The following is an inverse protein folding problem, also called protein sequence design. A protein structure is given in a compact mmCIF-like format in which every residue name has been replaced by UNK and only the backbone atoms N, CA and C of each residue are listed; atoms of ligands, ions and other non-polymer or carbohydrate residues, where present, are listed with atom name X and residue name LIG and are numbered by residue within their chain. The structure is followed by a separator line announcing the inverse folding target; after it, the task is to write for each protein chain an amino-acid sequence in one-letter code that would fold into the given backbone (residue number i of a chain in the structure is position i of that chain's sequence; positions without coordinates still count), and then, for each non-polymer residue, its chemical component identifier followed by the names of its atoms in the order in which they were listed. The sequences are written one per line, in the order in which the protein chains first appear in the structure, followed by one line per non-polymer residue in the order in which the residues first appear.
data_IF_463965720091
#
_entry.id   IF_463965720091
#
_cell.length_a   1.000
_cell.length_b   1.000
_cell.length_c   1.000
_cell.angle_alpha   90.00
_cell.angle_beta   90.00
_cell.angle_gamma   90.00
#
_symmetry.space_group_name_H-M   'P 1'
#
loop_
_entity.id
_entity.type
_entity.pdbx_description
1 polymer ?
#
# COMPACT_ATOMS: atom_id res chain seq x y z
N UNK A 1 9.74 26.31 4.70
CA UNK A 1 11.30 26.35 4.49
C UNK A 1 11.29 26.00 5.44
N UNK A 2 11.93 24.95 6.22
CA UNK A 2 12.31 24.69 7.94
C UNK A 2 13.89 24.85 7.04
N UNK A 3 14.70 26.64 7.21
CA UNK A 3 16.34 26.31 6.51
C UNK A 3 16.66 25.17 7.22
N UNK A 4 17.64 24.18 6.81
CA UNK A 4 18.58 23.63 6.51
C UNK A 4 19.97 24.18 7.97
N UNK A 5 19.91 25.53 7.49
CA UNK A 5 20.59 26.83 8.13
C UNK A 5 20.56 26.68 9.68
N UNK A 6 19.41 26.05 10.41
CA UNK A 6 19.40 25.96 11.80
C UNK A 6 20.32 24.91 12.04
N UNK A 7 20.70 23.83 11.76
CA UNK A 7 21.36 23.20 12.31
C UNK A 7 23.39 23.16 11.91
N UNK A 8 23.31 24.85 11.08
CA UNK A 8 24.83 25.11 11.10
C UNK A 8 25.63 25.63 12.87
N UNK A 9 25.01 25.51 13.99
CA UNK A 9 26.00 25.65 14.93
C UNK A 9 26.34 24.05 15.47
N UNK A 10 27.62 23.79 15.41
CA UNK A 10 28.07 22.37 15.95
C UNK A 10 28.12 22.23 17.53
N UNK A 11 27.47 23.75 18.31
CA UNK A 11 27.36 23.92 19.75
C UNK A 11 25.90 23.43 19.65
N UNK A 12 24.94 23.66 18.96
CA UNK A 12 23.74 22.76 19.65
C UNK A 12 23.06 21.33 19.27
N UNK A 13 24.12 21.06 18.65
CA UNK A 13 23.75 19.52 18.43
C UNK A 13 24.30 18.19 19.22
N UNK A 14 25.77 18.46 19.84
CA UNK A 14 26.00 17.74 20.85
C UNK A 14 25.09 17.11 22.02
N UNK A 15 23.97 17.59 22.70
CA UNK A 15 23.58 17.64 23.66
C UNK A 15 22.29 17.76 23.30
N UNK A 16 21.42 17.69 22.14
CA UNK A 16 20.09 18.01 22.10
C UNK A 16 19.72 16.50 20.69
N UNK A 17 18.77 15.74 20.91
CA UNK A 17 17.73 15.00 19.57
C UNK A 17 17.14 16.11 19.12
N UNK A 18 17.83 16.00 17.91
CA UNK A 18 16.59 16.85 16.75
C UNK A 18 16.13 16.05 15.68
N UNK A 19 14.66 16.03 15.74
CA UNK A 19 13.94 15.06 14.72
C UNK A 19 13.56 16.66 13.47
N UNK A 20 13.99 16.13 12.08
CA UNK A 20 13.18 16.90 11.57
C UNK A 20 12.04 16.05 10.14
N UNK A 21 11.34 16.73 9.87
CA UNK A 21 10.34 15.81 9.60
C UNK A 21 10.23 16.58 7.83
N UNK A 22 9.58 15.75 6.63
CA UNK A 22 9.55 16.48 5.47
C UNK A 22 8.66 15.63 4.70
N UNK A 23 7.74 15.50 4.02
CA UNK A 23 7.29 14.97 3.36
C UNK A 23 8.12 14.39 1.73
N UNK A 24 8.59 15.18 0.96
CA UNK A 24 10.03 15.67 0.58
C UNK A 24 11.29 15.48 0.47
N UNK A 25 11.41 15.00 1.73
CA UNK A 25 12.83 14.62 1.96
C UNK A 25 13.28 13.75 1.48
N UNK A 26 13.07 12.76 1.19
CA UNK A 26 13.56 11.92 0.13
C UNK A 26 14.16 12.62 -1.08
N UNK A 27 13.42 13.46 -1.73
CA UNK A 27 13.81 14.47 -2.73
C UNK A 27 14.89 15.31 -2.58
N UNK A 28 14.68 15.67 -1.49
CA UNK A 28 15.70 17.10 -0.83
C UNK A 28 17.09 16.94 -0.82
N UNK A 29 17.13 15.24 -0.56
CA UNK A 29 18.30 14.69 -0.17
C UNK A 29 19.28 14.63 -1.33
N UNK A 30 18.93 14.80 -2.49
CA UNK A 30 19.81 14.29 -3.88
C UNK A 30 19.82 15.56 -4.30
N UNK A 31 19.84 16.83 -3.90
CA UNK A 31 20.18 18.20 -4.58
C UNK A 31 21.50 18.98 -3.28
N UNK A 32 22.12 18.61 -4.31
CA UNK A 32 23.33 19.46 -3.72
C UNK A 32 24.24 19.52 -2.20
N UNK A 33 23.30 18.73 -1.10
CA UNK A 33 24.12 18.62 -0.08
C UNK A 33 24.34 16.99 0.04
N UNK A 34 25.79 16.96 1.20
CA UNK A 34 26.24 15.88 1.49
C UNK A 34 25.29 15.11 2.83
N UNK A 35 25.02 13.99 2.25
CA UNK A 35 24.12 13.47 3.22
C UNK A 35 25.10 12.84 4.63
N UNK A 36 24.96 13.49 5.63
CA UNK A 36 25.61 12.66 7.18
C UNK A 36 25.84 11.56 7.37
N UNK A 37 26.18 10.78 6.74
CA UNK A 37 26.49 9.44 6.43
C UNK A 37 26.51 8.91 8.34
N UNK A 38 26.03 7.55 8.75
CA UNK A 38 26.31 7.43 10.03
C UNK A 38 26.24 8.79 11.10
N UNK A 39 25.17 9.48 10.88
CA UNK A 39 24.87 10.78 12.14
C UNK A 39 23.44 11.09 11.76
N UNK A 40 22.70 9.88 11.14
CA UNK A 40 21.34 10.27 10.98
C UNK A 40 20.75 9.33 10.82
N UNK A 41 19.12 9.10 11.10
CA UNK A 41 18.32 7.29 11.26
C UNK A 41 17.26 8.13 10.72
N UNK A 42 16.55 7.55 9.65
CA UNK A 42 15.71 7.98 8.92
C UNK A 42 14.55 7.22 9.29
N UNK A 43 13.32 7.49 9.81
CA UNK A 43 12.35 6.98 10.32
C UNK A 43 10.81 7.24 9.22
N UNK A 44 10.50 6.38 8.24
CA UNK A 44 9.81 6.08 7.50
C UNK A 44 8.02 5.76 8.22
N UNK A 45 7.42 7.46 7.72
CA UNK A 45 6.24 7.58 8.48
C UNK A 45 5.53 6.77 7.03
N UNK A 46 3.98 6.04 7.39
CA UNK A 46 3.35 5.48 6.77
C UNK A 46 1.70 6.09 7.12
N UNK A 47 1.17 6.75 6.23
CA UNK A 47 -0.26 6.08 6.54
C UNK A 47 -0.54 5.36 7.69
N UNK A 48 -1.43 5.79 8.34
CA UNK A 48 -1.90 4.53 9.69
C UNK A 48 -2.51 3.70 9.03
N UNK A 49 -2.22 2.68 9.60
CA UNK A 49 -2.68 1.35 9.52
C UNK A 49 -3.91 1.03 10.15
N UNK A 50 -4.69 -0.24 9.93
CA UNK A 50 -6.02 -0.55 10.81
C UNK A 50 -6.13 -0.70 12.04
N UNK A 51 -4.91 -0.75 12.78
CA UNK A 51 -4.83 -0.99 14.14
C UNK A 51 -4.30 0.29 14.73
N UNK A 52 -3.49 1.10 13.98
CA UNK A 52 -4.00 2.64 14.78
C UNK A 52 -5.17 3.41 14.49
N UNK A 53 -5.88 3.37 13.04
CA UNK A 53 -7.78 3.41 12.86
C UNK A 53 -7.86 3.11 14.36
N UNK A 54 -8.46 1.75 14.35
CA UNK A 54 -9.01 1.16 15.66
C UNK A 54 -8.67 2.09 16.96
N UNK A 55 -7.46 2.65 16.88
CA UNK A 55 -7.15 2.95 18.57
C UNK A 55 -7.76 4.49 18.22
N UNK A 56 -7.53 4.85 16.93
CA UNK A 56 -8.02 6.25 17.11
C UNK A 56 -9.59 6.91 16.96
N UNK A 57 -10.25 5.58 16.56
CA UNK A 57 -11.76 5.52 16.89
C UNK A 57 -12.28 5.16 17.93
N UNK A 58 -11.60 4.80 19.27
CA UNK A 58 -11.80 4.72 20.72
C UNK A 58 -11.91 3.49 20.97
N UNK A 59 -11.57 2.30 19.62
CA UNK A 59 -11.91 1.04 19.76
C UNK A 59 -10.43 -0.17 20.52
N UNK A 60 -10.14 0.70 21.63
CA UNK A 60 -8.37 0.38 21.59
C UNK A 60 -8.77 -1.45 22.08
N UNK A 61 -9.58 -2.00 22.80
CA UNK A 61 -10.07 -3.04 22.77
C UNK A 61 -9.94 -3.70 22.01
N UNK A 62 -10.79 -3.69 21.25
CA UNK A 62 -10.42 -4.54 19.71
C UNK A 62 -9.17 -4.40 18.88
N UNK A 63 -8.33 -3.29 19.22
CA UNK A 63 -7.06 -3.41 18.75
C UNK A 63 -6.33 -4.54 19.42
N UNK A 64 -6.61 -4.39 20.88
CA UNK A 64 -5.55 -5.29 21.71
C UNK A 64 -6.06 -6.64 21.73
N UNK A 65 -7.49 -6.78 21.55
CA UNK A 65 -7.78 -8.29 21.09
C UNK A 65 -6.81 -8.70 19.27
N UNK A 66 -7.11 -8.17 18.64
CA UNK A 66 -6.88 -8.32 17.38
C UNK A 66 -5.08 -8.65 17.25
N UNK A 67 -4.41 -7.86 18.07
CA UNK A 67 -3.13 -7.86 18.24
C UNK A 67 -2.64 -9.13 18.90
N UNK A 68 -3.38 -9.69 20.20
CA UNK A 68 -3.13 -10.80 20.55
C UNK A 68 -2.97 -12.02 19.66
N UNK A 69 -4.00 -12.38 18.74
CA UNK A 69 -3.97 -13.22 17.71
C UNK A 69 -4.93 -14.64 18.27
N UNK A 70 -5.11 -14.37 19.33
CA UNK A 70 -6.33 -15.40 19.47
C UNK A 70 -7.19 -14.79 18.71
N UNK A 71 -7.58 -16.12 17.35
CA UNK A 71 -8.18 -16.18 16.21
C UNK A 71 -9.56 -16.35 16.68
N UNK A 72 -10.18 -17.36 17.65
CA UNK A 72 -10.90 -18.15 17.95
C UNK A 72 -12.30 -16.87 18.61
N UNK A 73 -11.48 -16.07 19.29
CA UNK A 73 -12.26 -15.17 20.17
C UNK A 73 -12.51 -14.04 19.27
N UNK A 74 -11.58 -13.59 18.62
CA UNK A 74 -11.64 -12.23 17.23
C UNK A 74 -12.80 -12.77 16.12
N UNK A 75 -12.73 -14.18 15.94
CA UNK A 75 -13.57 -14.80 15.10
C UNK A 75 -15.27 -14.28 15.64
N UNK A 76 -15.39 -14.20 16.95
CA UNK A 76 -16.68 -14.49 17.83
C UNK A 76 -17.37 -12.91 17.36
N UNK A 77 -16.17 -11.61 16.70
CA UNK A 77 -16.28 -10.07 16.43
C UNK A 77 -16.28 -10.19 14.98
N UNK A 78 -16.47 -10.87 14.16
CA UNK A 78 -15.84 -10.68 13.11
C UNK A 78 -16.84 -10.13 11.76
N UNK A 79 -17.84 -9.90 12.21
CA UNK A 79 -18.72 -8.56 11.68
C UNK A 79 -18.14 -7.54 12.06
N UNK A 80 -17.65 -7.17 13.40
CA UNK A 80 -17.88 -5.57 14.19
C UNK A 80 -16.44 -5.52 13.38
N UNK A 81 -15.22 -6.21 13.21
CA UNK A 81 -14.12 -6.02 13.16
C UNK A 81 -14.18 -5.77 10.92
N UNK A 82 -15.29 -6.41 10.37
CA UNK A 82 -15.72 -6.45 8.87
C UNK A 82 -16.22 -4.87 8.67
N UNK A 83 -17.31 -4.42 9.39
CA UNK A 83 -17.71 -2.93 9.64
C UNK A 83 -16.54 -1.99 9.97
N UNK A 84 -15.81 -2.30 11.21
CA UNK A 84 -14.42 -1.10 11.36
C UNK A 84 -13.80 -1.16 9.97
N UNK A 85 -13.71 -2.23 9.22
CA UNK A 85 -12.51 -2.27 8.20
C UNK A 85 -13.33 -1.82 6.80
N UNK A 86 -14.69 -1.81 6.60
CA UNK A 86 -15.05 -0.66 5.62
C UNK A 86 -15.44 0.50 5.67
N UNK A 87 -15.12 0.88 7.47
CA UNK A 87 -14.99 2.45 7.46
C UNK A 87 -13.84 3.15 7.13
N UNK A 88 -12.49 1.84 7.24
CA UNK A 88 -11.24 2.14 6.52
C UNK A 88 -11.11 2.43 5.58
N UNK A 89 -11.86 0.89 4.74
CA UNK A 89 -11.99 1.47 3.34
C UNK A 89 -12.04 2.74 2.91
N UNK A 90 -12.86 3.64 3.40
CA UNK A 90 -13.28 4.22 2.82
C UNK A 90 -12.28 5.79 3.26
N UNK A 91 -12.14 5.86 4.54
CA UNK A 91 -11.50 6.86 5.32
C UNK A 91 -9.87 6.76 4.86
N UNK A 92 -9.42 5.32 4.57
CA UNK A 92 -7.85 5.35 4.63
C UNK A 92 -6.85 6.08 6.12
N UNK A 93 -5.97 5.75 5.72
CA UNK A 93 -4.75 5.87 6.68
C UNK A 93 -4.19 7.22 6.98
N UNK A 94 -4.52 8.48 6.31
CA UNK A 94 -3.98 9.94 6.16
C UNK A 94 -4.54 10.44 7.54
N UNK A 95 -3.59 10.99 9.08
CA UNK A 95 -3.72 10.98 9.85
C UNK A 95 -5.24 12.31 10.13
N UNK A 96 -5.25 13.24 8.97
CA UNK A 96 -5.81 14.50 9.01
C UNK A 96 -7.67 13.89 8.93
N UNK A 97 -7.44 13.28 7.68
CA UNK A 97 -8.67 12.18 7.08
C UNK A 97 -9.21 11.65 8.48
N UNK A 98 -8.34 10.74 9.04
CA UNK A 98 -8.63 9.83 10.38
C UNK A 98 -9.35 10.74 11.48
N UNK A 99 -8.64 11.84 11.80
CA UNK A 99 -9.21 12.77 13.06
C UNK A 99 -10.80 13.40 12.45
N UNK A 100 -10.70 13.83 11.21
CA UNK A 100 -11.84 14.63 10.67
C UNK A 100 -12.97 13.56 10.75
N UNK A 101 -12.83 11.91 9.93
CA UNK A 101 -13.67 11.38 10.56
C UNK A 101 -14.35 10.96 11.66
N UNK A 102 -13.51 10.81 13.26
CA UNK A 102 -13.55 10.80 14.64
C UNK A 102 -14.14 11.82 14.83
N UNK A 103 -14.03 12.82 14.25
CA UNK A 103 -14.77 14.44 14.94
C UNK A 103 -16.40 13.92 14.73
N UNK A 104 -16.48 13.77 13.47
CA UNK A 104 -17.53 14.62 12.50
C UNK A 104 -18.09 13.29 12.49
N UNK A 105 -17.89 11.93 12.55
CA UNK A 105 -18.72 11.20 11.90
C UNK A 105 -19.14 11.14 10.22
N UNK A 106 -18.85 12.00 9.56
CA UNK A 106 -18.97 12.77 8.49
C UNK A 106 -18.34 11.91 7.14
N UNK A 107 -19.08 11.15 6.23
CA UNK A 107 -18.07 10.60 4.93
C UNK A 107 -17.75 12.10 3.98
N UNK A 108 -18.74 12.58 3.81
CA UNK A 108 -18.82 13.95 3.43
C UNK A 108 -17.32 15.23 3.41
N UNK A 109 -16.92 15.23 4.74
CA UNK A 109 -15.77 15.99 5.23
C UNK A 109 -14.52 14.86 4.76
N UNK A 110 -15.18 13.36 4.94
CA UNK A 110 -14.07 12.75 4.71
C UNK A 110 -13.47 13.23 3.12
N UNK A 111 -14.40 13.05 2.42
CA UNK A 111 -14.48 13.41 1.21
C UNK A 111 -13.92 14.25 0.38
N UNK A 112 -14.19 15.63 1.59
CA UNK A 112 -13.27 17.34 1.10
C UNK A 112 -11.94 16.91 1.37
N UNK A 113 -11.68 16.36 2.70
CA UNK A 113 -10.19 16.49 3.29
C UNK A 113 -9.19 15.68 1.66
N UNK A 114 -9.85 14.24 2.09
CA UNK A 114 -9.29 13.93 0.67
C UNK A 114 -9.30 14.36 -0.70
N UNK A 115 -9.70 15.26 -1.04
CA UNK A 115 -9.94 16.07 -1.96
C UNK A 115 -9.19 17.05 -1.95
N UNK A 116 -8.84 17.98 -1.01
CA UNK A 116 -7.74 18.74 -0.72
C UNK A 116 -6.61 18.06 -0.61
N UNK A 117 -6.09 17.42 0.13
CA UNK A 117 -5.00 16.41 0.11
C UNK A 117 -4.32 16.11 -1.16
N UNK A 118 -5.27 15.78 -2.24
CA UNK A 118 -4.99 15.45 -4.01
C UNK A 118 -4.72 16.52 -4.29
N UNK A 119 -5.90 17.48 -4.14
CA UNK A 119 -5.06 18.79 -4.69
C UNK A 119 -3.56 19.19 -4.86
N UNK A 120 -3.37 19.21 -3.52
CA UNK A 120 -2.05 18.96 -2.37
C UNK A 120 -1.28 19.08 -3.37
N UNK A 121 -1.12 17.87 -3.62
CA UNK A 121 -0.13 17.00 -4.21
C UNK A 121 0.15 17.17 -5.69
N UNK A 122 -0.90 17.53 -6.20
CA UNK A 122 -1.05 18.02 -7.79
C UNK A 122 -0.44 19.76 -7.64
N UNK A 123 -0.59 20.20 -7.29
CA UNK A 123 0.33 21.71 -6.49
C UNK A 123 1.87 21.30 -6.15
N UNK A 124 2.38 20.50 -5.72
CA UNK A 124 3.72 19.65 -5.03
C UNK A 124 3.99 19.53 -6.41
N UNK A 125 3.66 18.63 -7.48
CA UNK A 125 4.18 18.17 -8.85
C UNK A 125 4.60 19.61 -9.22
N UNK A 126 3.92 20.65 -9.15
CA UNK A 126 4.80 21.62 -10.31
C UNK A 126 5.97 22.59 -9.50
N UNK A 127 5.43 22.35 -8.43
CA UNK A 127 6.52 23.05 -7.43
C UNK A 127 7.89 22.49 -7.67
N UNK A 128 7.86 21.03 -6.84
CA UNK A 128 9.42 20.39 -6.70
C UNK A 128 9.19 19.07 -7.73
N UNK A 129 8.83 18.75 -8.74
CA UNK A 129 9.17 18.05 -9.97
C UNK A 129 9.88 18.99 -10.58
N UNK A 130 10.86 18.25 -11.48
CA UNK A 130 11.64 18.99 -12.41
C UNK A 130 10.70 19.35 -13.57
N UNK A 131 10.50 20.43 -14.11
CA UNK A 131 9.47 20.97 -15.04
C UNK A 131 9.32 20.24 -16.49
N UNK A 132 10.34 19.81 -16.60
CA UNK A 132 10.03 18.77 -18.26
C UNK A 132 9.23 17.65 -17.46
N UNK A 133 9.63 17.28 -16.23
CA UNK A 133 8.80 16.10 -15.88
C UNK A 133 7.09 16.00 -15.30
N UNK A 134 6.86 17.50 -14.65
CA UNK A 134 5.47 17.63 -14.51
C UNK A 134 4.16 16.42 -15.36
N UNK A 135 4.26 16.90 -16.52
CA UNK A 135 3.43 16.47 -17.12
C UNK A 135 3.29 14.83 -17.23
N UNK A 136 4.07 14.10 -17.29
CA UNK A 136 4.38 12.72 -17.15
C UNK A 136 4.30 12.58 -15.81
N UNK A 137 4.50 12.93 -14.60
CA UNK A 137 4.28 13.00 -13.08
C UNK A 137 2.62 12.93 -13.29
N UNK A 138 1.93 13.76 -13.39
CA UNK A 138 0.63 13.77 -13.92
C UNK A 138 0.01 12.48 -14.42
N UNK A 139 0.74 12.41 -15.76
CA UNK A 139 -0.23 11.09 -16.52
C UNK A 139 0.12 9.67 -15.79
N UNK A 140 1.37 9.30 -15.26
CA UNK A 140 1.47 8.72 -14.03
C UNK A 140 0.78 7.96 -13.35
N UNK A 141 0.12 9.42 -12.32
CA UNK A 141 -0.36 9.48 -11.21
C UNK A 141 -1.55 9.14 -11.65
N UNK A 142 -2.30 9.86 -12.79
CA UNK A 142 -4.07 9.85 -12.72
C UNK A 142 -4.11 8.31 -13.48
N UNK A 143 -3.57 7.81 -13.99
CA UNK A 143 -3.18 6.48 -14.72
C UNK A 143 -3.50 5.48 -13.75
N UNK A 144 -3.11 5.51 -12.57
CA UNK A 144 -3.07 4.25 -11.26
C UNK A 144 -4.21 3.74 -11.06
N UNK A 145 -5.27 4.56 -11.39
CA UNK A 145 -6.59 3.85 -10.75
C UNK A 145 -6.86 2.59 -11.85
N UNK A 146 -6.96 3.16 -13.28
CA UNK A 146 -7.03 2.91 -14.49
C UNK A 146 -6.43 1.68 -14.54
N UNK A 147 -5.05 1.47 -13.95
CA UNK A 147 -4.59 0.32 -14.16
C UNK A 147 -4.51 -0.77 -13.44
N UNK A 148 -4.25 -0.46 -11.84
CA UNK A 148 -5.10 -1.23 -10.74
C UNK A 148 -6.10 -2.50 -10.86
N UNK A 149 -7.31 -1.36 -11.38
CA UNK A 149 -8.45 -1.80 -11.39
C UNK A 149 -9.09 -2.57 -12.49
N UNK A 150 -7.99 -3.17 -13.45
CA UNK A 150 -8.07 -4.02 -14.65
C UNK A 150 -7.76 -5.36 -13.75
N UNK A 151 -7.93 -6.29 -14.71
CA UNK A 151 -7.82 -8.17 -14.36
C UNK A 151 -6.30 -8.44 -13.94
N UNK A 152 -5.40 -7.61 -15.09
CA UNK A 152 -3.79 -7.48 -15.17
C UNK A 152 -3.59 -6.02 -14.96
N UNK A 153 -2.83 -6.29 -13.75
CA UNK A 153 -2.12 -5.09 -12.95
C UNK A 153 -0.92 -4.49 -12.69
N UNK A 154 0.01 -5.69 -13.77
CA UNK A 154 0.99 -4.89 -13.96
C UNK A 154 0.80 -3.18 -14.86
N UNK A 155 2.10 -2.74 -14.45
CA UNK A 155 2.10 -1.18 -15.25
C UNK A 155 2.17 -0.99 -16.38
N UNK A 156 1.68 -0.61 -17.60
CA UNK A 156 1.11 -0.49 -18.79
C UNK A 156 1.43 0.73 -19.17
N UNK A 157 2.91 1.17 -19.65
CA UNK A 157 3.14 2.37 -20.38
C UNK A 157 2.32 2.75 -21.56
N UNK A 158 1.60 1.80 -22.40
CA UNK A 158 1.13 2.53 -23.76
C UNK A 158 -0.50 2.88 -23.22
N UNK A 159 -0.61 2.26 -21.62
CA UNK A 159 -1.95 2.57 -21.32
C UNK A 159 -2.09 4.17 -20.97
N UNK A 160 -0.57 5.04 -20.91
CA UNK A 160 -0.39 6.21 -20.34
C UNK A 160 -1.04 7.14 -22.10
N UNK A 161 -0.09 6.72 -23.33
CA UNK A 161 -0.03 7.15 -23.98
C UNK A 161 0.25 5.99 -25.42
N UNK A 162 -0.46 6.09 -26.54
CA UNK A 162 0.03 5.26 -27.64
C UNK A 162 1.20 5.60 -28.13
N UNK A 163 2.35 4.64 -28.01
CA UNK A 163 3.92 4.29 -27.95
C UNK A 163 4.23 4.98 -27.10
N UNK A 164 4.29 4.85 -25.77
CA UNK A 164 4.93 5.22 -24.69
C UNK A 164 5.32 4.36 -24.37
N UNK A 165 6.65 4.01 -24.24
CA UNK A 165 7.83 3.34 -23.61
C UNK A 165 8.09 3.88 -22.00
N UNK A 166 9.13 2.64 -21.59
CA UNK A 166 9.97 2.77 -20.14
C UNK A 166 10.42 4.43 -20.22
N UNK A 167 11.28 4.74 -20.68
CA UNK A 167 12.20 5.75 -20.90
C UNK A 167 11.77 6.62 -21.11
N UNK A 168 10.44 6.84 -21.59
CA UNK A 168 9.63 7.85 -21.39
C UNK A 168 9.42 8.84 -20.04
N UNK A 169 8.51 7.82 -19.23
CA UNK A 169 7.85 7.79 -17.72
C UNK A 169 8.59 7.44 -16.72
N UNK A 170 9.93 6.53 -16.60
CA UNK A 170 10.67 6.42 -15.63
C UNK A 170 11.52 7.11 -14.39
N UNK A 171 11.74 8.29 -15.01
CA UNK A 171 12.03 9.13 -14.03
C UNK A 171 10.83 9.89 -13.43
N UNK A 172 9.88 9.65 -13.60
CA UNK A 172 8.35 10.38 -13.45
C UNK A 172 7.32 9.27 -12.46
N UNK A 173 7.80 8.08 -12.53
CA UNK A 173 7.44 7.22 -11.67
C UNK A 173 8.74 7.07 -10.77
N UNK A 174 10.09 6.73 -10.76
CA UNK A 174 10.95 7.81 -9.77
C UNK A 174 10.62 8.46 -8.82
N UNK A 175 10.38 9.71 -9.18
CA UNK A 175 10.07 10.75 -8.59
C UNK A 175 9.04 10.59 -7.77
N UNK A 176 7.71 9.83 -8.34
CA UNK A 176 6.37 9.86 -7.34
C UNK A 176 6.90 9.00 -6.32
N UNK A 177 7.81 7.45 -6.63
CA UNK A 177 8.40 6.53 -5.20
C UNK A 177 9.18 7.24 -4.51
N UNK A 178 9.93 8.30 -4.89
CA UNK A 178 11.25 9.32 -4.26
C UNK A 178 10.23 9.86 -3.26
N UNK A 179 9.21 10.54 -3.28
CA UNK A 179 8.01 11.55 -2.83
C UNK A 179 7.22 10.89 -1.92
N UNK A 180 7.69 9.04 -2.07
CA UNK A 180 6.65 8.49 -0.93
C UNK A 180 5.12 8.24 -1.58
N UNK A 181 4.71 9.16 -2.57
CA UNK A 181 3.24 8.94 -2.96
C UNK A 181 2.64 7.43 -4.11
N UNK A 182 3.35 6.78 -4.16
CA UNK A 182 3.54 5.04 -4.83
C UNK A 182 4.24 4.60 -4.44
N UNK A 183 3.81 3.06 -4.07
CA UNK A 183 4.43 1.92 -4.03
C UNK A 183 4.72 1.13 -5.26
N UNK A 184 6.07 0.86 -5.46
CA UNK A 184 6.29 -0.18 -6.69
C UNK A 184 6.56 -1.18 -6.55
N UNK A 185 5.80 -2.47 -6.96
CA UNK A 185 6.16 -3.72 -6.39
C UNK A 185 6.59 -4.54 -7.83
N UNK A 186 7.82 -5.19 -7.51
CA UNK A 186 8.23 -5.10 -8.61
C UNK A 186 8.02 -7.24 -8.87
N UNK A 187 7.93 -7.58 -10.25
CA UNK A 187 7.68 -8.99 -10.21
C UNK A 187 8.77 -9.95 -9.83
N UNK A 188 9.00 -10.74 -9.57
CA UNK A 188 9.55 -12.10 -9.25
C UNK A 188 9.47 -12.89 -10.27
N UNK A 189 10.40 -12.86 -11.21
CA UNK A 189 10.66 -14.22 -12.06
C UNK A 189 10.50 -15.98 -11.62
N UNK A 190 10.92 -16.11 -10.95
CA UNK A 190 10.75 -17.19 -9.78
C UNK A 190 10.24 -17.03 -7.91
N UNK A 191 9.51 -17.73 -7.48
CA UNK A 191 9.01 -17.42 -6.10
C UNK A 191 10.18 -18.21 -5.51
N UNK A 192 11.55 -18.22 -5.47
CA UNK A 192 12.77 -18.92 -4.70
C UNK A 192 13.50 -17.97 -3.93
N UNK A 193 14.57 -18.58 -2.94
CA UNK A 193 14.76 -17.67 -1.91
C UNK A 193 16.70 -17.34 -3.01
N UNK A 194 17.29 -16.78 -3.10
CA UNK A 194 16.62 -15.16 -1.79
C UNK A 194 16.14 -14.71 -3.60
N UNK A 195 15.00 -13.73 -2.90
CA UNK A 195 13.94 -13.12 -3.81
C UNK A 195 14.18 -12.00 -4.82
N UNK A 196 15.57 -11.35 -4.44
CA UNK A 196 16.05 -10.28 -4.91
C UNK A 196 16.58 -10.67 -6.10
N UNK A 197 17.29 -11.84 -6.37
CA UNK A 197 17.88 -12.45 -7.49
C UNK A 197 16.78 -12.77 -8.55
N UNK A 198 15.85 -13.15 -8.24
CA UNK A 198 14.64 -13.18 -9.58
C UNK A 198 13.84 -12.04 -9.68
N UNK A 199 14.49 -10.38 -9.13
CA UNK A 199 13.51 -9.41 -9.51
C UNK A 199 13.86 -9.00 -11.11
N UNK A 200 12.45 -8.72 -11.83
CA UNK A 200 12.25 -8.27 -13.30
C UNK A 200 11.97 -6.91 -13.12
N UNK A 201 13.42 -6.36 -13.00
CA UNK A 201 13.13 -4.71 -13.63
C UNK A 201 12.17 -3.95 -14.70
N UNK A 202 11.30 -4.87 -15.32
CA UNK A 202 11.25 -4.42 -16.56
C UNK A 202 9.28 -4.47 -16.59
N UNK A 203 8.89 -5.54 -15.42
CA UNK A 203 8.20 -5.77 -14.80
C UNK A 203 7.16 -5.24 -13.62
N UNK A 204 6.30 -4.60 -13.14
CA UNK A 204 5.81 -4.18 -11.86
C UNK A 204 4.64 -3.85 -11.56
N UNK A 205 3.56 -3.95 -10.53
CA UNK A 205 2.78 -2.97 -10.09
C UNK A 205 2.76 -1.52 -9.32
N UNK A 206 1.85 -0.88 -9.54
CA UNK A 206 1.93 0.49 -8.61
C UNK A 206 0.86 0.89 -8.02
N UNK A 207 1.27 0.78 -6.80
CA UNK A 207 -0.30 1.23 -5.62
C UNK A 207 -0.17 2.56 -4.99
N UNK A 208 -0.82 3.10 -5.03
CA UNK A 208 -0.82 4.60 -4.37
C UNK A 208 -0.60 4.11 -2.43
N UNK A 209 -0.35 5.23 -1.97
CA UNK A 209 0.47 5.28 -0.90
C UNK A 209 -1.03 5.53 0.06
N UNK A 210 -2.18 5.71 0.09
CA UNK A 210 -3.33 5.55 1.18
C UNK A 210 -4.68 4.84 -0.15
N UNK A 211 -5.19 4.13 0.77
CA UNK A 211 -6.38 3.30 0.39
C UNK A 211 -7.32 4.46 -0.23
N UNK A 212 -7.74 5.22 1.18
CA UNK A 212 -8.74 6.51 0.95
C UNK A 212 -8.68 7.43 -0.14
N UNK A 213 -7.36 7.82 -0.25
CA UNK A 213 -6.86 8.82 -1.70
C UNK A 213 -7.22 8.14 -2.72
N UNK A 214 -6.93 6.49 -3.33
CA UNK A 214 -7.36 6.11 -4.04
C UNK A 214 -8.74 5.94 -4.40
N UNK A 215 -9.81 6.14 -3.54
CA UNK A 215 -11.21 5.56 -3.36
C UNK A 215 -11.82 7.45 -3.95
N UNK A 216 -11.00 8.36 -3.01
CA UNK A 216 -11.02 9.75 -3.32
C UNK A 216 -10.80 9.94 -4.88
N UNK A 217 -9.73 9.64 -5.78
CA UNK A 217 -9.27 9.63 -7.31
C UNK A 217 -10.42 9.18 -8.14
N UNK A 218 -11.36 8.08 -8.11
CA UNK A 218 -11.86 7.46 -8.43
C UNK A 218 -13.75 7.54 -8.23
N UNK A 219 -13.34 9.10 -7.40
CA UNK A 219 -15.10 9.40 -6.68
C UNK A 219 -15.89 8.26 -6.39
N UNK A 220 -15.37 7.11 -5.63
CA UNK A 220 -16.03 6.03 -5.21
C UNK A 220 -17.08 6.62 -4.24
N UNK A 221 -18.51 6.19 -4.44
CA UNK A 221 -19.40 6.17 -3.41
C UNK A 221 -19.90 5.54 -2.14
N UNK A 222 -19.46 6.25 -1.00
CA UNK A 222 -19.78 5.69 0.23
C UNK A 222 -20.96 4.05 0.31
N UNK A 223 -21.68 4.36 -0.29
CA UNK A 223 -22.74 3.07 -0.52
C UNK A 223 -22.06 1.84 -1.34
N UNK A 224 -20.49 2.40 -2.50
CA UNK A 224 -20.26 1.29 -2.91
C UNK A 224 -19.26 0.33 -1.81
N UNK A 225 -19.09 0.91 -1.36
CA UNK A 225 -17.55 0.56 -0.15
C UNK A 225 -18.25 0.02 1.17
N UNK A 226 -19.46 0.35 1.99
CA UNK A 226 -19.78 0.77 3.05
C UNK A 226 -20.96 -0.83 2.62
N UNK A 227 -21.76 -0.60 2.06
CA UNK A 227 -22.51 -1.89 1.93
C UNK A 227 -22.47 -2.85 0.74
N UNK A 228 -22.58 -4.36 1.75
CA UNK A 228 -22.32 -5.85 1.14
C UNK A 228 -23.59 -5.50 -0.13
N UNK A 229 -22.88 -5.12 -1.42
CA UNK A 229 -23.24 -5.56 -2.76
C UNK A 229 -22.02 -5.72 -3.75
N UNK A 230 -22.73 -6.68 -4.78
CA UNK A 230 -21.26 -7.50 -5.70
C UNK A 230 -21.36 -6.62 -6.90
N UNK A 231 -21.36 -5.40 -7.13
CA UNK A 231 -21.56 -4.58 -8.25
C UNK A 231 -20.25 -4.69 -8.71
N UNK A 232 -19.09 -4.38 -7.92
CA UNK A 232 -17.97 -3.91 -8.74
C UNK A 232 -16.75 -4.93 -8.03
N UNK A 233 -16.79 -5.96 -8.60
CA UNK A 233 -15.53 -7.00 -8.09
C UNK A 233 -14.22 -6.36 -8.47
N UNK A 234 -13.94 -6.27 -9.95
CA UNK A 234 -12.32 -5.79 -9.65
C UNK A 234 -12.15 -4.56 -9.16
N UNK A 235 -13.25 -3.69 -9.33
CA UNK A 235 -12.86 -2.56 -8.29
C UNK A 235 -12.25 -3.40 -6.80
N UNK A 236 -13.20 -3.85 -6.28
CA UNK A 236 -12.90 -4.23 -4.98
C UNK A 236 -11.42 -5.18 -4.86
N UNK A 237 -11.39 -6.07 -5.84
CA UNK A 237 -10.02 -6.91 -6.01
C UNK A 237 -8.90 -5.78 -5.99
N UNK A 238 -8.96 -4.78 -6.98
CA UNK A 238 -7.70 -3.58 -6.53
C UNK A 238 -7.81 -2.86 -5.28
N UNK A 239 -8.84 -2.55 -5.16
CA UNK A 239 -8.91 -1.80 -3.63
C UNK A 239 -8.03 -2.76 -2.00
N UNK A 240 -8.53 -4.21 -2.39
CA UNK A 240 -8.31 -5.28 -1.63
C UNK A 240 -6.90 -5.26 -1.72
N UNK A 241 -6.03 -5.75 -2.52
CA UNK A 241 -4.87 -5.70 -2.73
C UNK A 241 -3.90 -4.09 -2.18
N UNK A 242 -4.76 -3.30 -2.52
CA UNK A 242 -4.15 -1.67 -2.38
C UNK A 242 -3.77 -1.85 -0.81
N UNK A 243 -4.68 -2.09 -0.25
CA UNK A 243 -4.99 -1.95 1.37
C UNK A 243 -3.83 -2.89 1.70
N UNK A 244 -3.87 -4.58 1.79
CA UNK A 244 -2.94 -5.94 1.91
C UNK A 244 -1.40 -5.35 1.91
N UNK A 245 -0.56 -4.57 0.64
CA UNK A 245 0.12 -4.27 0.74
C UNK A 245 0.26 -2.96 1.05
N UNK A 246 -0.33 -1.68 1.48
CA UNK A 246 -0.37 -0.48 2.75
C UNK A 246 -0.38 -1.39 4.28
N UNK A 247 -1.20 -2.36 4.60
CA UNK A 247 -0.73 -2.67 5.61
C UNK A 247 0.73 -3.61 5.76
N UNK A 248 0.69 -4.04 5.25
CA UNK A 248 2.15 -4.58 5.01
C UNK A 248 3.65 -3.53 4.87
N UNK A 249 3.40 -2.94 3.81
CA UNK A 249 4.40 -1.57 4.27
C UNK A 249 4.26 -0.75 5.50
N UNK A 250 3.43 -0.53 5.95
CA UNK A 250 3.05 0.22 7.11
C UNK A 250 3.97 -0.61 8.88
N UNK A 251 3.80 -2.24 8.75
CA UNK A 251 4.08 -3.43 9.20
C UNK A 251 5.92 -3.35 9.23
N UNK A 252 6.57 -3.23 8.42
CA UNK A 252 7.87 -2.95 7.45
C UNK A 252 8.64 -4.15 7.24
N UNK A 253 7.16 -4.74 6.56
CA UNK A 253 7.33 -6.17 5.41
C UNK A 253 7.98 -5.48 3.78
N UNK A 254 9.50 -6.48 4.17
CA UNK A 254 10.33 -5.75 2.69
C UNK A 254 11.34 -6.88 2.63
N UNK A 255 11.47 -7.28 1.40
CA UNK A 255 10.92 -7.06 0.65
C UNK A 255 9.65 -7.67 -0.07
N UNK A 256 8.93 -7.01 -0.84
CA UNK A 256 7.49 -7.76 -1.30
C UNK A 256 7.79 -7.14 -2.74
N UNK A 257 7.34 -8.72 -3.41
CA UNK A 257 7.19 -8.83 -5.27
C UNK A 257 5.80 -9.47 -5.23
N UNK A 258 5.32 -9.39 -6.32
CA UNK A 258 4.42 -10.03 -7.15
C UNK A 258 4.90 -11.24 -8.03
N UNK A 259 4.45 -12.29 -8.35
CA UNK A 259 4.63 -13.35 -9.47
C UNK A 259 3.68 -14.31 -10.20
N UNK A 260 4.09 -14.17 -11.64
CA UNK A 260 2.81 -14.28 -12.46
C UNK A 260 3.73 -15.23 -14.11
N UNK A 261 3.45 -16.24 -13.88
CA UNK A 261 4.07 -17.09 -15.35
C UNK A 261 3.74 -16.01 -16.73
N UNK A 262 4.39 -16.37 -17.55
CA UNK A 262 4.31 -15.64 -18.91
C UNK A 262 2.93 -16.06 -19.70
N UNK A 263 2.63 -17.65 -19.70
CA UNK A 263 1.47 -17.60 -19.81
C UNK A 263 0.28 -17.50 -18.92
N UNK A 264 0.19 -16.68 -17.65
CA UNK A 264 -0.46 -15.87 -16.79
C UNK A 264 -1.16 -17.79 -15.81
N UNK A 265 -0.61 -18.70 -16.07
CA UNK A 265 -1.01 -20.30 -15.51
C UNK A 265 -1.12 -20.08 -13.85
N UNK A 266 -0.10 -19.25 -13.30
CA UNK A 266 0.06 -19.23 -12.21
C UNK A 266 0.67 -17.21 -11.99
N UNK A 267 -0.17 -16.71 -10.99
CA UNK A 267 -0.23 -15.73 -10.73
C UNK A 267 0.20 -16.25 -9.33
N UNK A 268 0.19 -15.11 -8.47
CA UNK A 268 0.66 -15.04 -6.64
C UNK A 268 0.49 -13.17 -6.52
N UNK A 269 -0.53 -12.80 -5.87
CA UNK A 269 -0.78 -11.10 -5.49
C UNK A 269 0.42 -10.83 -4.76
N UNK A 270 1.16 -11.30 -3.89
CA UNK A 270 2.40 -10.63 -3.63
C UNK A 270 3.12 -12.30 -3.43
N UNK A 271 4.73 -11.75 -3.16
CA UNK A 271 5.61 -12.89 -2.12
C UNK A 271 6.25 -12.46 -1.41
N UNK A 272 6.78 -12.42 -0.68
CA UNK A 272 7.71 -12.10 0.78
C UNK A 272 8.34 -13.17 1.05
N UNK A 273 9.82 -12.40 2.17
CA UNK A 273 10.34 -13.47 2.55
C UNK A 273 10.54 -13.21 4.15
N UNK A 274 9.84 -14.17 4.75
CA UNK A 274 9.81 -14.18 6.40
C UNK A 274 10.80 -15.40 6.71
N UNK A 275 11.38 -15.43 8.27
CA UNK A 275 12.06 -16.14 8.83
C UNK A 275 12.88 -17.02 7.44
N UNK A 276 13.35 -16.83 7.08
CA UNK A 276 14.30 -17.11 5.73
C UNK A 276 12.98 -18.50 4.98
N UNK A 277 12.29 -18.08 4.43
CA UNK A 277 10.84 -18.69 4.15
C UNK A 277 10.27 -17.83 2.83
N UNK A 278 10.06 -18.51 1.69
CA UNK A 278 9.34 -17.73 0.94
C UNK A 278 7.86 -17.73 1.14
N UNK A 279 6.71 -17.07 1.02
CA UNK A 279 5.79 -16.77 1.43
C UNK A 279 4.96 -16.33 0.49
N UNK A 280 4.57 -17.25 -0.37
CA UNK A 280 3.27 -16.66 -1.34
C UNK A 280 1.84 -16.16 -0.52
N UNK A 281 1.37 -15.50 -1.19
CA UNK A 281 0.06 -14.29 -0.57
C UNK A 281 -0.58 -14.12 -1.87
N UNK A 282 -1.84 -14.59 -1.24
CA UNK A 282 -3.01 -14.56 -2.56
C UNK A 282 -3.93 -13.37 -1.82
N UNK A 283 -4.82 -12.39 -2.54
CA UNK A 283 -5.78 -11.63 -1.52
C UNK A 283 -7.20 -11.61 -2.66
N UNK A 284 -7.91 -11.72 -2.11
CA UNK A 284 -9.33 -12.15 -2.08
C UNK A 284 -10.29 -11.05 -1.60
N UNK A 285 -10.62 -10.04 -2.21
CA UNK A 285 -11.78 -9.52 -2.04
C UNK A 285 -13.43 -9.73 -1.52
N UNK A 286 -13.84 -11.20 -1.73
CA UNK A 286 -15.21 -11.44 -1.53
C UNK A 286 -14.57 -13.02 -0.87
N UNK A 287 -16.16 -13.68 -0.51
CA UNK A 287 -16.33 -15.17 0.29
C UNK A 287 -15.76 -16.44 -0.81
N UNK A 288 -15.84 -15.99 -1.99
CA UNK A 288 -15.53 -17.05 -3.17
C UNK A 288 -14.12 -17.08 -2.97
N UNK A 289 -13.19 -18.24 -2.70
CA UNK A 289 -11.69 -18.27 -2.04
C UNK A 289 -11.39 -19.06 -3.03
N UNK A 290 -11.82 -19.52 -4.11
CA UNK A 290 -11.09 -20.47 -5.50
C UNK A 290 -9.72 -19.52 -5.56
N UNK A 291 -8.93 -20.27 -5.06
CA UNK A 291 -7.30 -19.70 -5.35
C UNK A 291 -6.60 -20.67 -6.12
N UNK A 292 -6.64 -21.39 -6.78
CA UNK A 292 -6.57 -21.97 -8.00
C UNK A 292 -5.00 -22.43 -8.56
N UNK A 293 -4.32 -21.12 -8.36
CA UNK A 293 -2.96 -20.70 -8.63
C UNK A 293 -2.39 -21.30 -7.20
N UNK A 294 -2.85 -20.61 -6.14
CA UNK A 294 -1.89 -21.12 -5.02
C UNK A 294 -2.08 -22.99 -4.65
N UNK A 295 -3.32 -22.64 -4.74
CA UNK A 295 -3.53 -24.22 -4.47
C UNK A 295 -2.46 -25.55 -5.72
N UNK A 296 -2.21 -24.85 -6.78
CA UNK A 296 -1.52 -25.12 -7.92
C UNK A 296 -0.21 -25.35 -7.94
N UNK A 297 0.58 -24.07 -7.01
CA UNK A 297 1.73 -24.19 -6.63
C UNK A 297 1.87 -25.06 -5.47
N UNK A 298 0.95 -25.13 -4.68
CA UNK A 298 1.25 -25.86 -3.30
C UNK A 298 1.15 -27.68 -3.23
N UNK A 299 0.92 -27.84 -4.60
CA UNK A 299 0.45 -29.60 -4.25
C UNK A 299 1.98 -29.77 -5.43
N UNK A 300 2.34 -28.46 -5.77
CA UNK A 300 4.02 -28.78 -6.48
C UNK A 300 4.87 -28.74 -5.22
N UNK A 301 4.57 -27.86 -4.58
CA UNK A 301 5.65 -27.49 -3.52
C UNK A 301 4.85 -27.89 -1.97
N UNK A 302 4.86 -28.74 -1.69
CA UNK A 302 4.27 -29.20 -0.34
C UNK A 302 4.94 -28.61 0.98
N UNK A 303 6.34 -28.23 0.48
CA UNK A 303 6.96 -27.71 1.81
C UNK A 303 6.60 -26.20 1.96
N UNK A 304 6.57 -25.79 1.15
CA UNK A 304 5.74 -23.86 1.13
C UNK A 304 4.38 -23.94 2.00
N UNK A 305 4.45 -22.60 3.30
CA UNK A 305 3.27 -22.39 3.79
C UNK A 305 2.93 -21.47 2.96
N UNK A 306 1.30 -20.85 2.80
CA UNK A 306 0.93 -19.74 1.73
C UNK A 306 -0.22 -19.55 3.06
N UNK A 307 -0.49 -17.92 2.85
CA UNK A 307 -1.30 -16.72 2.95
C UNK A 307 -2.45 -16.66 2.09
N UNK A 308 -3.80 -16.41 2.48
CA UNK A 308 -4.76 -15.78 1.98
C UNK A 308 -4.90 -14.99 2.55
N UNK A 309 -5.15 -13.75 2.74
CA UNK A 309 -5.85 -12.80 3.28
C UNK A 309 -7.70 -12.46 2.63
N UNK A 310 -8.22 -12.39 3.23
CA UNK A 310 -10.02 -12.53 2.86
C UNK A 310 -10.53 -11.93 3.31
N UNK A 311 -11.92 -11.78 3.16
CA UNK A 311 -13.53 -11.61 4.27
C UNK A 311 -13.72 -12.20 4.65
N UNK A 312 -13.18 -13.69 4.61
CA UNK A 312 -13.89 -14.85 5.57
C UNK A 312 -12.90 -14.91 6.55
N UNK A 313 -13.22 -15.39 7.87
CA UNK A 313 -12.45 -15.81 9.27
C UNK A 313 -11.50 -16.21 9.32
N UNK A 314 -10.89 -16.61 9.89
CA UNK A 314 -9.58 -17.29 10.37
C UNK A 314 -9.83 -18.89 10.29
N UNK A 315 -9.40 -19.52 9.09
CA UNK A 315 -8.52 -20.75 8.98
C UNK A 315 -7.29 -21.34 8.54
N UNK A 316 -7.24 -22.65 9.08
CA UNK A 316 -5.82 -23.44 8.52
C UNK A 316 -6.62 -24.60 7.89
N UNK A 317 -5.80 -24.82 6.42
CA UNK A 317 -6.21 -25.83 5.54
C UNK A 317 -4.85 -26.10 4.60
N UNK A 318 -4.90 -27.22 5.93
CA UNK A 318 -3.18 -27.86 5.68
C UNK A 318 -1.92 -26.82 5.55
N UNK A 319 -1.49 -26.32 4.32
CA UNK A 319 -0.58 -25.90 3.87
C UNK A 319 -0.87 -24.05 3.71
N UNK A 320 -2.14 -23.79 3.76
CA UNK A 320 -2.29 -22.48 3.83
C UNK A 320 -3.16 -22.09 4.60
N UNK A 321 -2.88 -21.03 5.20
CA UNK A 321 -3.68 -20.03 6.18
C UNK A 321 -4.63 -19.18 5.62
N UNK A 322 -5.70 -19.28 5.69
CA UNK A 322 -6.84 -17.81 5.41
C UNK A 322 -6.86 -16.98 6.53
N UNK A 323 -6.24 -15.56 6.97
CA UNK A 323 -6.40 -14.90 7.41
C UNK A 323 -7.31 -13.68 6.99
N UNK A 324 -8.41 -13.03 7.91
CA UNK A 324 -9.20 -12.17 7.64
C UNK A 324 -8.96 -11.42 7.57
N UNK A 325 -8.82 -9.93 6.49
CA UNK A 325 -8.48 -8.67 5.93
C UNK A 325 -8.04 -7.91 7.02
N UNK A 326 -9.02 -7.53 8.73
CA UNK A 326 -8.58 -6.96 9.30
C UNK A 326 -7.62 -7.26 10.17
N UNK A 327 -6.74 -8.76 10.40
CA UNK A 327 -5.77 -9.59 10.71
C UNK A 327 -4.67 -9.85 9.92
N UNK A 328 -4.50 -8.64 8.94
CA UNK A 328 -2.97 -8.58 8.06
C UNK A 328 -1.83 -7.58 9.37
#
# INVERSE_FOLDING_TARGET
EIPLRLVGSEMCIRDSHIAVAGSLLGISLHQDVSYPVGKVNVINIFPMNFEEFLVAKGEEEACKLLMSGDFETISLLHDKYTDLLRQYYYVGGMPEVVLKYVETDSLLEVRRIQSEILQGYDLDFSKHAPKEQVPRVRMVWNSIPSQLFKENKKFIYGALRKGARANDFEMAIQWLVNAGLLYKVPRCTKPELPLDIYEDLSAFKLYMVDLGLMGAMVKTDPAQVLIKNDIFKEYKGGMTEQYVLQQMKSKGVSPIYYHNTDNSRLELDFVIQRNAQMVPIEVKAEGNVRANSLTALLGKRPELHAERFSMLPYKVQGNLTNFPLYAI
#
